data_IF_610802815401
#
_entry.id   IF_610802815401
#
_cell.length_a   1.000
_cell.length_b   1.000
_cell.length_c   1.000
_cell.angle_alpha   90.00
_cell.angle_beta   90.00
_cell.angle_gamma   90.00
#
_symmetry.space_group_name_H-M   'P 1'
#
loop_
_entity.id
_entity.type
_entity.pdbx_description
1 polymer ?
#
# COMPACT_ATOMS: atom_id res chain seq x y z
N UNK A 1 26.65 11.63 -11.31
CA UNK A 1 26.11 12.06 -12.78
C UNK A 1 26.22 11.37 -13.74
N UNK A 2 25.08 11.29 -14.80
CA UNK A 2 24.94 9.94 -15.80
C UNK A 2 25.30 10.87 -16.86
N UNK A 3 26.46 10.28 -17.53
CA UNK A 3 26.89 11.04 -18.86
C UNK A 3 26.69 10.55 -20.41
N UNK A 4 25.58 9.80 -20.19
CA UNK A 4 24.87 9.14 -21.59
C UNK A 4 23.95 9.94 -21.71
N UNK A 5 23.16 10.20 -22.29
CA UNK A 5 21.66 10.13 -23.21
C UNK A 5 20.75 9.83 -22.60
N UNK A 6 20.97 8.07 -22.49
CA UNK A 6 20.42 6.84 -22.19
C UNK A 6 19.98 7.05 -21.05
N UNK A 7 21.24 7.16 -20.50
CA UNK A 7 21.03 7.17 -18.82
C UNK A 7 20.43 8.20 -17.84
N UNK A 8 20.61 9.67 -18.72
CA UNK A 8 19.81 10.17 -18.04
C UNK A 8 18.32 10.56 -18.13
N UNK A 9 17.92 9.77 -19.04
CA UNK A 9 16.63 9.34 -19.19
C UNK A 9 16.00 8.26 -18.58
N UNK A 10 16.87 7.09 -18.06
CA UNK A 10 16.36 6.29 -17.14
C UNK A 10 16.33 6.85 -15.30
N UNK A 11 17.06 7.54 -15.29
CA UNK A 11 17.22 8.37 -14.15
C UNK A 11 15.87 8.78 -13.65
N UNK A 12 15.27 9.74 -14.70
CA UNK A 12 14.43 10.42 -14.97
C UNK A 12 13.25 9.54 -14.45
N UNK A 13 12.89 8.58 -15.36
CA UNK A 13 11.71 7.85 -15.35
C UNK A 13 11.93 7.00 -13.85
N UNK A 14 13.19 6.56 -13.36
CA UNK A 14 12.94 6.04 -12.04
C UNK A 14 12.95 6.35 -10.82
N UNK A 15 13.14 7.94 -10.93
CA UNK A 15 12.35 8.84 -10.07
C UNK A 15 11.36 8.87 -9.61
N UNK A 16 10.34 9.06 -11.01
CA UNK A 16 8.80 9.32 -11.34
C UNK A 16 8.29 7.95 -10.74
N UNK A 17 9.06 6.72 -11.15
CA UNK A 17 8.45 5.61 -10.42
C UNK A 17 8.60 5.44 -8.87
N UNK A 18 10.27 6.08 -8.48
CA UNK A 18 9.89 5.94 -6.94
C UNK A 18 9.38 6.57 -6.62
N UNK A 19 8.59 7.80 -6.94
CA UNK A 19 7.77 8.67 -6.00
C UNK A 19 6.23 8.08 -5.84
N UNK A 20 5.75 7.28 -7.01
CA UNK A 20 4.42 6.68 -7.24
C UNK A 20 4.77 5.52 -6.26
N UNK A 21 5.71 4.79 -6.28
CA UNK A 21 5.73 3.81 -5.76
C UNK A 21 6.24 3.99 -3.45
N UNK A 22 6.22 5.06 -3.58
CA UNK A 22 6.66 5.62 -2.14
C UNK A 22 5.31 6.18 -1.74
N UNK A 23 4.55 6.69 -2.07
CA UNK A 23 2.53 6.87 -2.56
C UNK A 23 2.32 6.17 -1.86
N UNK A 24 2.22 5.25 -3.00
CA UNK A 24 1.68 3.51 -2.36
C UNK A 24 1.26 3.00 -1.24
N UNK A 25 3.07 2.75 -1.12
CA UNK A 25 3.44 2.44 0.29
C UNK A 25 3.76 3.02 1.46
N UNK A 26 3.51 4.06 1.33
CA UNK A 26 3.76 4.82 2.81
C UNK A 26 2.04 4.77 3.00
N UNK A 27 1.00 5.46 2.19
CA UNK A 27 -0.38 5.33 2.03
C UNK A 27 -0.59 4.19 2.86
N UNK A 28 -0.30 3.07 1.89
CA UNK A 28 -0.51 1.65 3.02
C UNK A 28 -0.40 1.47 4.12
N UNK A 29 0.81 1.92 4.23
CA UNK A 29 1.12 1.43 5.88
C UNK A 29 0.46 1.92 6.58
N UNK A 30 0.46 3.63 6.34
CA UNK A 30 -0.70 4.21 7.00
C UNK A 30 -2.44 3.63 7.10
N UNK A 31 -2.81 2.98 6.14
CA UNK A 31 -4.37 2.92 6.60
C UNK A 31 -4.02 1.39 7.22
N UNK A 32 -3.07 0.82 7.00
CA UNK A 32 -2.76 -0.48 8.26
C UNK A 32 -2.82 -0.25 9.44
N UNK A 33 -1.99 0.69 9.53
CA UNK A 33 -1.99 1.41 11.33
C UNK A 33 -3.44 2.11 11.73
N UNK A 34 -4.12 3.14 10.87
CA UNK A 34 -5.49 2.81 11.28
C UNK A 34 -6.53 1.93 11.66
N UNK A 35 -6.54 1.12 10.77
CA UNK A 35 -7.19 -0.07 11.12
C UNK A 35 -6.81 -0.90 12.32
N UNK A 36 -5.89 -1.08 12.29
CA UNK A 36 -5.31 -1.72 14.14
C UNK A 36 -5.56 -1.02 14.98
N UNK A 37 -5.33 0.70 14.65
CA UNK A 37 -5.59 1.28 15.85
C UNK A 37 -7.94 1.22 16.32
N UNK A 38 -8.39 1.35 14.86
CA UNK A 38 -9.87 0.98 15.32
C UNK A 38 -10.12 0.03 15.77
N UNK A 39 -8.92 -1.33 15.65
CA UNK A 39 -9.61 -2.23 16.22
C UNK A 39 -9.53 -2.29 17.90
N UNK A 40 -8.53 -1.68 18.07
CA UNK A 40 -7.84 -1.21 19.68
C UNK A 40 -9.03 -0.77 20.25
N UNK A 41 -9.32 0.14 19.24
CA UNK A 41 -10.67 1.53 19.84
C UNK A 41 -11.88 0.97 20.14
N UNK A 42 -12.33 -0.79 19.53
CA UNK A 42 -13.69 -1.58 19.54
C UNK A 42 -14.66 -1.19 18.61
N UNK A 43 -14.14 0.27 17.48
CA UNK A 43 -15.46 0.73 16.46
C UNK A 43 -15.48 -0.11 15.33
N UNK A 44 -16.64 -0.88 15.84
CA UNK A 44 -16.74 -2.01 14.53
C UNK A 44 -17.07 -1.85 13.23
N UNK A 45 -17.30 -0.02 12.85
CA UNK A 45 -18.11 0.16 11.85
C UNK A 45 -16.92 0.90 11.20
N UNK A 46 -16.05 1.49 12.10
CA UNK A 46 -14.47 1.96 11.80
C UNK A 46 -13.69 0.96 11.19
N UNK A 47 -13.90 -0.01 11.80
CA UNK A 47 -12.91 -1.16 11.32
C UNK A 47 -13.13 -1.58 10.00
N UNK A 48 -14.30 -1.42 9.74
CA UNK A 48 -14.83 -2.57 8.52
C UNK A 48 -14.95 -1.38 7.22
N UNK A 49 -15.12 -0.12 7.29
CA UNK A 49 -14.51 0.87 6.52
C UNK A 49 -12.77 1.07 6.12
N UNK A 50 -12.41 0.98 7.35
CA UNK A 50 -10.90 1.06 7.13
C UNK A 50 -10.31 -0.40 6.18
N UNK A 51 -10.72 -1.45 6.51
CA UNK A 51 -10.75 -2.62 5.79
C UNK A 51 -10.96 -2.46 4.58
N UNK A 52 -11.91 -2.11 4.06
CA UNK A 52 -12.62 -1.87 2.65
C UNK A 52 -11.22 -0.77 1.88
N UNK A 53 -11.14 0.04 2.61
CA UNK A 53 -10.40 1.26 2.00
C UNK A 53 -8.70 1.07 1.76
N UNK A 54 -8.19 0.41 3.06
CA UNK A 54 -7.08 -0.63 2.79
C UNK A 54 -6.87 -1.49 1.33
N UNK A 55 -8.07 -2.18 1.39
CA UNK A 55 -8.21 -3.84 0.75
C UNK A 55 -8.08 -3.08 -0.83
N UNK A 56 -9.09 -1.78 -1.14
CA UNK A 56 -9.06 -0.71 -2.20
C UNK A 56 -7.69 -0.62 -3.15
N UNK A 57 -7.06 -0.14 -2.01
CA UNK A 57 -5.76 0.95 -2.08
C UNK A 57 -4.65 -0.07 -2.30
N UNK A 58 -4.33 -1.49 -1.87
CA UNK A 58 -3.67 -2.67 -2.10
C UNK A 58 -3.60 -2.82 -4.09
N UNK A 59 -5.23 -3.30 -3.93
CA UNK A 59 -5.64 -3.99 -5.17
C UNK A 59 -5.60 -3.20 -6.72
N UNK A 60 -5.28 -1.74 -6.22
CA UNK A 60 -5.15 -0.27 -7.09
C UNK A 60 -3.24 -0.62 -7.15
N UNK A 61 -2.62 -0.96 -6.01
CA UNK A 61 -1.46 -0.88 -6.32
C UNK A 61 -0.68 -1.75 -6.68
N UNK A 62 -1.02 -3.15 -7.01
CA UNK A 62 -0.85 -4.55 -7.35
C UNK A 62 -1.27 -3.82 -9.43
N UNK A 63 -2.15 -3.36 -9.78
CA UNK A 63 -2.24 -2.97 -10.70
C UNK A 63 -1.74 -1.73 -11.22
N UNK A 64 -0.97 -0.92 -10.58
CA UNK A 64 0.52 0.03 -10.86
C UNK A 64 1.28 -0.56 -11.19
N UNK A 65 1.80 -1.83 -10.51
CA UNK A 65 2.96 -1.96 -10.40
C UNK A 65 4.09 -1.82 -9.20
N UNK A 66 3.18 -0.70 -8.14
CA UNK A 66 3.67 -0.68 -7.02
C UNK A 66 3.59 -1.83 -5.98
N UNK A 67 2.73 -2.95 -5.71
CA UNK A 67 3.42 -3.68 -4.63
C UNK A 67 2.88 -5.50 -5.81
N UNK A 68 3.92 -5.73 -5.34
CA UNK A 68 3.57 -7.48 -6.30
C UNK A 68 2.23 -8.35 -5.64
N UNK A 69 1.76 -8.96 -6.05
CA UNK A 69 0.85 -9.71 -6.04
C UNK A 69 0.46 -10.58 -4.50
N UNK A 70 1.43 -11.24 -4.51
CA UNK A 70 1.92 -12.25 -3.04
C UNK A 70 2.30 -10.86 -2.03
N UNK A 71 2.77 -9.77 -1.89
CA UNK A 71 2.85 -8.98 -1.04
C UNK A 71 1.70 -8.56 -0.53
N UNK A 72 0.58 -8.27 -1.74
CA UNK A 72 -0.54 -7.61 -1.58
C UNK A 72 -1.66 -8.50 -0.73
N UNK A 73 -1.18 -9.96 -1.22
CA UNK A 73 -2.16 -11.05 -0.91
C UNK A 73 -1.65 -11.18 1.03
N UNK A 74 -0.53 -11.37 1.15
CA UNK A 74 -0.36 -11.19 2.76
C UNK A 74 -0.94 -10.48 3.44
N UNK A 75 -0.62 -8.84 2.79
CA UNK A 75 -1.66 -7.40 3.45
C UNK A 75 -2.63 -7.72 3.61
N UNK A 76 -3.70 -8.00 2.55
CA UNK A 76 -5.12 -9.10 2.69
C UNK A 76 -5.13 -9.84 3.60
N UNK A 77 -4.38 -10.89 4.04
CA UNK A 77 -4.50 -11.76 4.37
C UNK A 77 -4.26 -11.28 5.91
N UNK A 78 -3.13 -10.33 6.14
CA UNK A 78 -3.06 -9.54 7.59
C UNK A 78 -4.39 -8.61 8.18
N UNK A 79 -4.80 -8.17 7.05
CA UNK A 79 -6.04 -6.51 7.22
C UNK A 79 -7.27 -7.69 7.60
N UNK A 80 -7.24 -8.88 6.97
CA UNK A 80 -8.52 -9.90 7.46
C UNK A 80 -8.63 -10.79 8.42
N UNK A 81 -7.14 -10.58 8.94
CA UNK A 81 -7.11 -11.20 10.53
C UNK A 81 -7.62 -10.14 11.73
N UNK A 82 -7.47 -9.00 11.06
CA UNK A 82 -7.51 -7.89 12.68
C UNK A 82 -8.75 -7.61 12.43
N UNK A 83 -9.68 -7.57 11.03
CA UNK A 83 -11.30 -7.50 10.72
C UNK A 83 -11.98 -8.67 11.57
N UNK A 84 -11.22 -9.48 11.83
CA UNK A 84 -11.76 -11.20 12.28
C UNK A 84 -11.30 -11.02 13.31
N UNK A 85 -10.42 -10.29 14.10
CA UNK A 85 -10.28 -10.17 15.92
C UNK A 85 -9.27 -11.29 16.00
N UNK A 86 -8.35 -11.69 15.12
CA UNK A 86 -7.51 -12.93 15.23
C UNK A 86 -6.00 -12.86 15.41
#
# INVERSE_FOLDING_TARGET
MANIKQQKKRIRTATEQRLENLRYTSTIKTLTKRLATAAEEGDAAKVTEEHRNLVKLIDRAVTRGALHRNAAARKKSQAARVLAGN
#
